data_IF_349517953768
#
_entry.id   IF_349517953768
#
_cell.length_a   1.000
_cell.length_b   1.000
_cell.length_c   1.000
_cell.angle_alpha   90.00
_cell.angle_beta   90.00
_cell.angle_gamma   90.00
#
_symmetry.space_group_name_H-M   'P 1'
#
loop_
_entity.id
_entity.type
_entity.pdbx_description
1 polymer ?
#
# COMPACT_ATOMS: atom_id res chain seq x y z
N UNK A 1 -6.65 -22.06 -3.82
CA UNK A 1 -6.21 -21.18 -2.82
C UNK A 1 -7.10 -19.73 -2.13
N UNK A 2 -7.41 -20.33 -0.76
CA UNK A 2 -8.34 -19.68 0.17
C UNK A 2 -7.75 -18.20 0.47
N UNK A 3 -8.69 -17.56 0.03
CA UNK A 3 -8.66 -16.05 0.95
C UNK A 3 -8.19 -15.39 2.27
N UNK A 4 -8.48 -16.62 3.28
CA UNK A 4 -8.49 -16.59 4.68
C UNK A 4 -6.95 -16.96 4.68
N UNK A 5 -6.54 -17.76 4.36
CA UNK A 5 -5.30 -18.72 4.29
C UNK A 5 -4.09 -17.90 3.91
N UNK A 6 -4.46 -17.30 2.42
CA UNK A 6 -3.83 -15.78 2.01
C UNK A 6 -3.52 -14.82 3.13
N UNK A 7 -4.50 -14.42 4.00
CA UNK A 7 -4.67 -13.50 4.80
C UNK A 7 -3.86 -13.65 5.91
N UNK A 8 -4.03 -14.92 6.24
CA UNK A 8 -3.18 -15.79 7.33
C UNK A 8 -1.91 -15.77 6.67
N UNK A 9 -1.19 -16.07 5.40
CA UNK A 9 -0.13 -15.96 5.50
C UNK A 9 0.69 -14.69 5.09
N UNK A 10 0.33 -13.62 4.71
CA UNK A 10 0.72 -12.53 4.44
C UNK A 10 0.53 -12.21 6.20
N UNK A 11 0.26 -12.08 6.87
CA UNK A 11 -0.17 -11.72 8.73
C UNK A 11 1.53 -12.18 9.65
N UNK A 12 1.45 -13.53 8.67
CA UNK A 12 3.07 -14.35 9.24
C UNK A 12 4.40 -13.40 8.46
N UNK A 13 4.47 -13.28 7.21
CA UNK A 13 5.49 -12.39 6.44
C UNK A 13 5.47 -11.58 7.16
N UNK A 14 4.57 -10.29 7.44
CA UNK A 14 4.41 -9.16 7.90
C UNK A 14 4.73 -8.95 9.52
N UNK A 15 4.82 -9.66 10.26
CA UNK A 15 4.70 -9.97 11.85
C UNK A 15 6.16 -10.67 12.10
N UNK A 16 6.68 -11.36 10.88
CA UNK A 16 7.55 -11.89 10.65
C UNK A 16 7.97 -13.17 11.80
N UNK A 17 6.94 -13.71 12.66
CA UNK A 17 6.31 -14.48 13.58
C UNK A 17 4.87 -15.05 13.66
N UNK A 18 5.00 -16.40 13.73
CA UNK A 18 3.93 -17.38 13.61
C UNK A 18 3.19 -16.61 15.19
N UNK A 19 4.13 -17.14 16.37
CA UNK A 19 2.77 -16.36 17.74
C UNK A 19 2.49 -15.25 17.77
N UNK A 20 2.95 -13.96 17.14
CA UNK A 20 2.07 -12.77 16.70
C UNK A 20 1.29 -12.53 15.70
N UNK A 21 1.40 -13.58 14.39
CA UNK A 21 0.30 -13.30 13.54
C UNK A 21 -0.59 -14.10 14.26
N UNK A 22 -0.87 -15.30 14.98
CA UNK A 22 -1.35 -15.64 15.67
C UNK A 22 -2.63 -14.77 16.63
N UNK A 23 -1.85 -13.94 17.78
CA UNK A 23 -2.19 -13.35 18.70
C UNK A 23 -2.89 -12.10 17.50
N UNK A 24 -2.32 -11.85 16.72
CA UNK A 24 -3.12 -10.65 15.47
C UNK A 24 -3.99 -11.14 15.06
N UNK A 25 -4.39 -12.59 14.74
CA UNK A 25 -5.78 -13.01 13.97
C UNK A 25 -6.58 -13.81 15.21
N UNK A 26 -6.30 -13.62 16.14
CA UNK A 26 -7.45 -13.94 17.22
C UNK A 26 -7.56 -15.68 17.21
N UNK A 27 -6.11 -16.50 16.71
CA UNK A 27 -5.96 -17.75 16.23
C UNK A 27 -5.08 -18.28 17.49
N UNK A 28 -4.93 -19.75 17.76
CA UNK A 28 -4.19 -20.40 18.05
C UNK A 28 -2.94 -20.29 17.14
N UNK A 29 -1.64 -20.53 18.06
CA UNK A 29 -0.52 -20.84 16.56
C UNK A 29 -0.47 -21.79 16.04
N UNK A 30 -0.87 -23.28 16.96
CA UNK A 30 -1.15 -24.54 15.75
C UNK A 30 -2.17 -23.80 14.73
N UNK A 31 -3.20 -23.68 14.44
CA UNK A 31 -4.02 -22.89 13.71
C UNK A 31 -3.66 -22.56 12.66
N UNK A 32 -2.93 -21.71 12.99
CA UNK A 32 -1.81 -20.34 11.96
C UNK A 32 -0.97 -21.25 11.24
N UNK A 33 -0.29 -22.55 12.19
CA UNK A 33 0.59 -23.24 11.14
C UNK A 33 0.00 -24.20 10.43
N UNK A 34 -0.93 -24.88 10.48
CA UNK A 34 -1.95 -25.73 9.91
C UNK A 34 -2.45 -24.78 8.53
N UNK A 35 -2.67 -23.84 9.02
CA UNK A 35 -3.35 -23.21 7.72
C UNK A 35 -2.28 -22.83 6.66
N UNK A 36 -1.03 -22.67 7.16
CA UNK A 36 0.30 -22.26 6.35
C UNK A 36 0.45 -23.59 5.52
N UNK A 37 0.38 -24.77 6.22
CA UNK A 37 0.57 -25.94 5.97
C UNK A 37 -0.20 -26.60 4.49
N UNK A 38 -1.58 -25.90 4.98
CA UNK A 38 -2.46 -26.41 3.72
C UNK A 38 -2.18 -25.26 2.75
N UNK A 39 -1.99 -24.02 2.67
CA UNK A 39 -1.66 -23.36 1.22
C UNK A 39 -0.29 -23.63 1.03
N UNK A 40 0.75 -24.01 1.86
CA UNK A 40 2.18 -24.99 1.19
C UNK A 40 1.94 -26.05 0.38
N UNK A 41 0.70 -26.87 0.56
CA UNK A 41 0.26 -28.34 0.06
C UNK A 41 -0.23 -27.87 -0.96
N UNK A 42 -1.07 -26.51 -1.05
CA UNK A 42 -1.92 -26.33 -2.28
C UNK A 42 -1.03 -26.07 -3.72
N UNK A 43 0.20 -24.84 -3.25
CA UNK A 43 1.26 -24.29 -4.09
C UNK A 43 2.32 -25.05 -4.41
N UNK A 44 2.35 -26.47 -3.96
CA UNK A 44 3.06 -26.98 -3.81
C UNK A 44 4.89 -27.22 -3.72
N UNK A 45 4.91 -25.81 -2.76
CA UNK A 45 6.53 -25.47 -2.50
C UNK A 45 6.55 -24.77 -0.64
N UNK A 46 7.08 -24.90 -0.70
CA UNK A 46 7.70 -24.13 0.70
C UNK A 46 7.61 -22.53 0.83
N UNK A 47 6.83 -21.89 1.76
CA UNK A 47 6.73 -20.47 1.29
C UNK A 47 7.58 -19.56 3.21
N UNK A 48 7.71 -20.31 3.73
CA UNK A 48 9.05 -19.99 4.51
C UNK A 48 9.81 -20.96 4.79
N UNK A 49 11.23 -20.49 5.34
CA UNK A 49 12.39 -20.85 5.00
C UNK A 49 12.12 -22.03 6.25
N UNK A 50 13.09 -23.01 6.09
CA UNK A 50 12.95 -24.37 6.99
C UNK A 50 13.83 -23.78 8.20
N UNK A 51 13.58 -24.10 9.66
CA UNK A 51 14.91 -23.86 10.94
C UNK A 51 14.12 -22.21 11.51
N UNK A 52 13.79 -21.72 10.56
CA UNK A 52 13.62 -20.28 11.26
C UNK A 52 12.26 -19.77 11.84
N UNK A 53 12.66 -19.92 13.48
CA UNK A 53 11.34 -19.44 14.07
C UNK A 53 10.90 -17.61 13.81
N UNK A 54 11.49 -17.45 12.78
CA UNK A 54 11.19 -16.14 12.02
C UNK A 54 10.69 -15.39 11.07
N UNK A 55 9.12 -16.42 10.70
CA UNK A 55 8.86 -16.20 9.43
C UNK A 55 9.12 -15.55 8.34
N UNK A 56 10.56 -15.84 8.24
CA UNK A 56 11.21 -15.33 6.55
C UNK A 56 10.65 -16.21 5.87
N UNK A 57 10.41 -15.47 4.54
CA UNK A 57 10.06 -16.10 3.34
C UNK A 57 11.02 -17.02 2.58
N UNK A 58 11.00 -17.71 2.01
CA UNK A 58 11.63 -18.40 0.49
C UNK A 58 11.06 -17.26 -0.91
N UNK A 59 11.72 -17.48 -1.88
CA UNK A 59 11.26 -16.82 -3.03
C UNK A 59 9.72 -17.29 -3.48
N UNK A 60 9.26 -18.54 -3.27
CA UNK A 60 7.96 -18.99 -3.80
C UNK A 60 7.09 -18.03 -2.47
N UNK A 61 8.14 -17.85 -1.46
CA UNK A 61 6.86 -17.40 -0.17
C UNK A 61 6.74 -15.65 -1.00
N UNK A 62 7.98 -14.62 -1.54
CA UNK A 62 7.99 -13.81 -2.11
C UNK A 62 6.95 -13.20 -2.85
N UNK A 63 7.27 -14.67 -3.87
CA UNK A 63 6.37 -14.27 -4.80
C UNK A 63 5.08 -14.54 -4.70
N UNK A 64 4.48 -15.58 -3.88
CA UNK A 64 3.20 -15.42 -3.47
C UNK A 64 2.99 -14.63 -3.22
N UNK A 65 3.34 -13.88 -1.97
CA UNK A 65 3.22 -12.30 -1.37
C UNK A 65 2.50 -11.15 -2.05
N UNK A 66 2.69 -11.02 -3.14
CA UNK A 66 3.36 -10.32 -4.01
C UNK A 66 1.84 -9.99 -4.95
N UNK A 67 1.38 -11.57 -5.09
CA UNK A 67 0.16 -11.96 -5.77
C UNK A 67 -1.32 -11.98 -4.57
N UNK A 68 -0.87 -12.43 -3.45
CA UNK A 68 -1.92 -12.82 -2.39
C UNK A 68 -2.37 -11.44 -1.93
N UNK A 69 -1.17 -10.51 -1.99
CA UNK A 69 -1.72 -8.83 -1.45
C UNK A 69 -2.65 -8.28 -2.65
N UNK A 70 -2.54 -8.46 -3.92
CA UNK A 70 -3.60 -7.97 -5.13
C UNK A 70 -4.60 -8.52 -4.79
N UNK A 71 -4.56 -9.84 -4.97
CA UNK A 71 -5.90 -10.69 -4.78
C UNK A 71 -6.91 -9.87 -3.45
N UNK A 72 -5.90 -9.78 -2.53
CA UNK A 72 -7.09 -9.34 -1.31
C UNK A 72 -7.23 -8.12 -1.38
N UNK A 73 -6.63 -7.20 -2.34
CA UNK A 73 -7.34 -6.19 -2.42
C UNK A 73 -8.24 -5.74 -3.32
N UNK A 74 -7.92 -6.59 -4.44
CA UNK A 74 -9.38 -6.84 -5.45
C UNK A 74 -10.36 -7.02 -4.66
N UNK A 75 -10.08 -7.84 -4.03
CA UNK A 75 -11.70 -8.43 -2.93
C UNK A 75 -12.06 -7.42 -2.49
N UNK A 76 -11.36 -6.86 -1.80
CA UNK A 76 -11.98 -5.25 -0.80
C UNK A 76 -12.32 -4.30 -1.91
N UNK A 77 -11.67 -4.33 -3.32
CA UNK A 77 -12.45 -3.26 -4.34
C UNK A 77 -13.75 -3.60 -4.67
N UNK A 78 -13.93 -4.91 -4.95
CA UNK A 78 -15.26 -5.54 -5.55
C UNK A 78 -15.94 -5.30 -4.19
N UNK A 79 -15.82 -5.59 -2.98
CA UNK A 79 -16.72 -5.80 -1.55
C UNK A 79 -17.25 -3.96 -1.40
N UNK A 80 -16.59 -3.16 -1.95
CA UNK A 80 -16.80 -1.78 -1.71
C UNK A 80 -17.48 -1.47 -3.06
N UNK A 81 -17.12 -1.59 -4.28
CA UNK A 81 -18.25 -1.23 -5.20
C UNK A 81 -19.54 -2.04 -5.05
N UNK A 82 -19.53 -3.08 -4.51
CA UNK A 82 -20.69 -3.67 -4.05
C UNK A 82 -21.73 -2.87 -3.15
N UNK A 83 -21.01 -2.14 -2.33
CA UNK A 83 -21.39 -1.57 -1.22
C UNK A 83 -21.92 -0.12 -1.95
N UNK A 84 -21.17 0.50 -2.58
CA UNK A 84 -21.62 1.50 -3.16
C UNK A 84 -22.90 1.59 -4.13
N UNK A 85 -22.85 0.07 -4.57
CA UNK A 85 -24.04 0.14 -5.55
C UNK A 85 -25.21 -0.31 -4.75
N UNK A 86 -25.39 -0.40 -3.66
CA UNK A 86 -26.55 -0.24 -2.73
C UNK A 86 -26.39 0.61 -2.05
N UNK A 87 -25.37 1.44 -1.49
CA UNK A 87 -25.51 2.67 -1.02
C UNK A 87 -26.29 4.19 -1.13
N UNK A 88 -25.98 3.59 -2.66
CA UNK A 88 -26.25 4.86 -3.61
C UNK A 88 -24.88 6.04 -3.13
N UNK A 89 -24.16 5.63 -2.70
CA UNK A 89 -22.77 6.45 -2.62
C UNK A 89 -21.97 5.89 -4.37
N UNK A 90 -21.94 7.45 -4.84
CA UNK A 90 -21.55 7.76 -6.44
C UNK A 90 -19.52 7.65 -5.85
N UNK A 91 -19.20 6.32 -5.37
CA UNK A 91 -17.67 6.23 -5.42
C UNK A 91 -17.02 6.42 -3.71
N UNK A 92 -15.35 5.95 -4.31
CA UNK A 92 -14.42 6.59 -2.98
C UNK A 92 -13.57 6.77 -4.09
N UNK A 93 -12.63 7.95 -3.61
CA UNK A 93 -11.30 7.82 -4.18
C UNK A 93 -10.54 8.11 -3.06
N UNK A 94 -9.26 6.94 -3.76
CA UNK A 94 -8.05 7.24 -1.97
C UNK A 94 -6.80 7.31 -3.02
N UNK A 95 -6.38 8.29 -2.57
CA UNK A 95 -5.12 9.26 -2.85
C UNK A 95 -4.17 8.97 -2.18
N UNK A 96 -2.55 8.52 -2.40
CA UNK A 96 -1.60 8.36 -2.17
C UNK A 96 -1.06 9.75 -2.46
N UNK A 97 -0.45 10.79 -1.24
CA UNK A 97 -0.12 11.92 -1.45
C UNK A 97 1.56 12.58 -0.54
N UNK A 98 2.62 12.26 -0.92
CA UNK A 98 3.51 12.96 -0.65
C UNK A 98 3.57 14.20 0.45
N UNK A 99 4.30 14.41 1.25
CA UNK A 99 3.86 15.36 2.61
C UNK A 99 3.91 16.77 1.44
N UNK A 100 5.52 17.02 0.29
CA UNK A 100 5.13 18.54 0.03
C UNK A 100 4.25 18.49 -0.95
N UNK A 101 3.72 17.94 -1.44
CA UNK A 101 2.44 18.05 -2.64
C UNK A 101 1.20 18.22 -1.63
N UNK A 102 0.58 18.31 -0.71
CA UNK A 102 -0.36 18.02 0.13
C UNK A 102 -1.13 19.77 0.32
N UNK A 103 -0.01 20.94 0.20
CA UNK A 103 -0.44 21.69 0.25
C UNK A 103 -0.83 22.54 -1.31
N UNK A 104 -0.35 21.98 -2.47
CA UNK A 104 -0.88 22.25 -3.57
C UNK A 104 -2.06 21.28 -3.74
N UNK A 105 -2.58 20.38 -3.43
CA UNK A 105 -3.53 19.54 -3.37
C UNK A 105 -4.51 20.36 -3.05
N UNK A 106 -4.39 20.76 -1.93
CA UNK A 106 -6.13 21.10 -1.11
C UNK A 106 -6.92 21.97 -1.67
N UNK A 107 -6.46 22.77 -2.49
CA UNK A 107 -7.56 23.88 -3.01
C UNK A 107 -7.97 22.65 -4.33
N UNK A 108 -7.31 22.51 -4.71
CA UNK A 108 -7.82 21.06 -6.16
C UNK A 108 -8.77 19.73 -5.59
N UNK A 109 -8.39 19.49 -4.65
CA UNK A 109 -9.37 18.47 -4.03
C UNK A 109 -10.73 19.22 -3.17
N UNK A 110 -10.36 20.28 -2.48
CA UNK A 110 -11.77 21.01 -2.15
C UNK A 110 -12.50 21.71 -3.42
N UNK A 111 -12.34 21.80 -4.92
CA UNK A 111 -12.58 21.97 -5.86
C UNK A 111 -13.62 20.82 -6.50
N UNK A 112 -12.65 19.72 -6.40
CA UNK A 112 -13.26 18.36 -6.63
C UNK A 112 -14.63 17.73 -5.90
N UNK A 113 -14.66 18.07 -4.48
CA UNK A 113 -15.27 18.05 -3.46
C UNK A 113 -16.69 18.73 -3.65
N UNK A 114 -16.94 19.83 -3.97
CA UNK A 114 -17.72 20.69 -4.54
C UNK A 114 -18.40 20.21 -5.53
N UNK A 115 -17.53 20.04 -6.66
CA UNK A 115 -18.00 19.34 -7.94
C UNK A 115 -19.00 18.08 -7.29
N UNK A 116 -18.26 16.77 -7.22
CA UNK A 116 -18.54 16.02 -6.60
C UNK A 116 -18.89 15.36 -5.30
N UNK A 117 -19.82 16.12 -4.62
CA UNK A 117 -19.98 15.87 -3.31
C UNK A 117 -19.98 14.47 -2.78
N UNK A 118 -20.98 13.66 -3.45
CA UNK A 118 -21.10 12.06 -3.31
C UNK A 118 -20.38 11.17 -3.26
N UNK A 119 -18.75 11.16 -3.99
CA UNK A 119 -17.56 10.60 -3.70
C UNK A 119 -16.36 11.20 -2.31
N UNK A 120 -16.90 10.03 -2.14
CA UNK A 120 -15.91 9.88 -0.85
C UNK A 120 -14.20 9.78 -0.93
N UNK A 121 -13.78 10.90 -0.79
CA UNK A 121 -12.15 11.18 -0.74
C UNK A 121 -11.27 10.38 0.47
N UNK A 122 -10.75 9.54 0.19
CA UNK A 122 -9.87 9.25 1.15
C UNK A 122 -8.31 9.53 1.20
N UNK A 123 -7.60 10.81 1.53
CA UNK A 123 -6.43 10.83 1.54
C UNK A 123 -5.29 10.47 2.28
N UNK A 124 -4.34 9.60 1.95
CA UNK A 124 -3.06 8.94 2.87
C UNK A 124 -1.86 9.70 2.43
N UNK A 125 -1.12 10.07 3.54
CA UNK A 125 0.19 10.63 3.63
C UNK A 125 1.18 9.07 3.00
N UNK A 126 1.81 9.49 1.85
CA UNK A 126 3.03 7.85 1.69
C UNK A 126 3.85 8.59 0.92
N UNK A 127 5.10 8.11 1.14
CA UNK A 127 6.07 8.33 0.35
C UNK A 127 6.08 8.28 -0.97
N UNK A 128 6.83 8.72 -1.59
CA UNK A 128 7.01 8.79 -3.24
C UNK A 128 7.07 7.73 -4.04
N UNK A 129 8.22 7.17 -3.50
CA UNK A 129 8.95 6.11 -3.49
C UNK A 129 7.97 4.66 -3.40
N UNK A 130 6.80 4.94 -2.77
CA UNK A 130 5.88 3.69 -2.13
C UNK A 130 4.83 3.67 -3.16
N UNK A 131 4.52 5.34 -3.42
CA UNK A 131 3.38 4.98 -4.51
C UNK A 131 3.05 4.13 -5.81
N UNK A 132 4.24 3.62 -6.34
CA UNK A 132 4.20 3.04 -7.80
C UNK A 132 3.10 1.44 -6.78
N UNK A 133 4.35 1.01 -6.20
CA UNK A 133 3.76 -0.06 -5.38
C UNK A 133 2.22 -0.16 -4.88
N UNK A 134 2.00 0.74 -4.12
CA UNK A 134 0.65 1.09 -3.30
C UNK A 134 -0.56 1.04 -4.73
N UNK A 135 -0.21 1.95 -5.91
CA UNK A 135 -0.90 1.59 -7.36
C UNK A 135 -1.21 0.57 -7.26
N UNK A 136 -0.03 -0.51 -8.09
CA UNK A 136 -0.37 -1.55 -8.88
C UNK A 136 -0.57 -2.67 -7.64
N UNK A 137 -0.84 -2.58 -6.37
CA UNK A 137 -1.50 -3.26 -5.43
C UNK A 137 -2.98 -3.08 -5.54
N UNK A 138 -3.64 -2.40 -5.92
CA UNK A 138 -4.81 -1.63 -5.92
C UNK A 138 -5.34 -0.81 -4.35
N UNK A 139 -4.24 -0.36 -3.81
CA UNK A 139 -4.43 0.30 -2.65
C UNK A 139 -4.38 1.43 -2.10
N UNK A 140 -4.33 2.32 -3.45
CA UNK A 140 -4.47 3.61 -3.92
C UNK A 140 -5.28 3.73 -5.23
N UNK A 141 -6.13 4.62 -5.64
CA UNK A 141 -6.50 4.96 -7.06
C UNK A 141 -5.95 5.87 -7.58
N UNK A 142 -5.29 7.14 -7.35
CA UNK A 142 -4.42 8.02 -7.48
C UNK A 142 -3.74 8.49 -6.33
N UNK A 143 -2.02 8.56 -7.23
CA UNK A 143 -0.97 9.06 -6.38
C UNK A 143 -0.58 10.23 -7.09
N UNK A 144 -0.04 11.14 -5.96
CA UNK A 144 1.22 12.22 -6.32
C UNK A 144 2.59 12.12 -5.88
N UNK A 145 3.47 11.85 -6.86
CA UNK A 145 4.87 11.07 -6.40
C UNK A 145 5.69 12.62 -6.88
N UNK A 146 6.75 12.60 -6.66
CA UNK A 146 8.02 13.62 -6.87
C UNK A 146 8.75 13.32 -8.02
N UNK A 147 8.41 12.11 -8.66
CA UNK A 147 9.25 11.53 -9.80
C UNK A 147 8.18 11.08 -10.33
N UNK A 148 8.76 10.64 -11.80
CA UNK A 148 8.19 9.81 -12.83
C UNK A 148 7.86 8.35 -13.12
N UNK A 149 7.09 7.86 -12.35
CA UNK A 149 7.17 6.24 -12.02
C UNK A 149 7.52 5.79 -13.50
N UNK A 150 8.12 4.73 -13.80
CA UNK A 150 8.62 3.99 -14.94
C UNK A 150 8.39 2.76 -14.87
N UNK A 151 7.54 2.11 -13.61
CA UNK A 151 6.72 0.80 -14.02
C UNK A 151 5.53 0.90 -14.46
N UNK A 152 5.16 -0.12 -15.83
CA UNK A 152 3.88 -0.38 -16.52
C UNK A 152 3.10 -1.47 -15.09
N UNK A 153 1.63 -0.81 -15.35
CA UNK A 153 1.09 -0.46 -16.51
C UNK A 153 0.46 1.40 -15.96
N UNK A 154 1.74 1.98 -15.20
CA UNK A 154 1.27 3.60 -14.82
C UNK A 154 1.48 4.53 -15.46
N UNK A 155 0.63 4.99 -15.60
CA UNK A 155 0.05 6.72 -16.27
C UNK A 155 0.80 7.74 -14.92
N UNK A 156 1.64 8.36 -16.02
CA UNK A 156 1.70 9.70 -14.76
C UNK A 156 1.92 11.22 -16.21
N UNK A 157 1.06 11.80 -15.01
CA UNK A 157 1.13 13.40 -15.56
C UNK A 157 1.26 14.39 -14.63
N UNK A 158 2.15 15.42 -15.45
CA UNK A 158 2.97 16.06 -14.54
C UNK A 158 1.83 17.27 -14.12
N UNK A 159 1.86 17.58 -12.78
CA UNK A 159 0.71 18.90 -12.25
C UNK A 159 1.32 19.92 -11.56
N UNK A 160 2.78 19.94 -11.34
CA UNK A 160 3.30 20.97 -10.98
C UNK A 160 4.93 20.90 -10.80
N UNK A 161 5.62 22.00 -11.32
CA UNK A 161 6.95 21.70 -10.75
C UNK A 161 7.36 22.53 -9.38
N UNK A 162 8.07 21.50 -8.64
CA UNK A 162 8.91 22.23 -7.42
C UNK A 162 10.42 22.04 -7.32
N UNK A 163 10.96 22.69 -6.85
CA UNK A 163 12.72 23.20 -6.38
C UNK A 163 12.66 22.80 -4.92
N UNK A 164 14.00 21.70 -4.74
CA UNK A 164 14.94 21.96 -3.58
C UNK A 164 15.46 23.18 -3.04
N UNK A 165 15.47 23.77 -2.35
CA UNK A 165 16.20 24.81 -1.70
C UNK A 165 17.37 24.53 -0.65
N UNK A 166 18.20 24.66 -0.69
CA UNK A 166 19.21 24.39 0.63
C UNK A 166 18.90 25.99 1.36
N UNK A 167 18.78 25.90 2.44
CA UNK A 167 18.16 27.04 3.20
C UNK A 167 19.47 27.20 4.81
N UNK A 168 19.88 27.95 5.04
CA UNK A 168 21.10 27.97 6.09
C UNK A 168 20.64 29.11 6.98
N UNK A 169 21.35 29.21 8.16
CA UNK A 169 20.60 30.60 8.65
C UNK A 169 21.38 31.88 8.20
N UNK A 170 21.43 33.05 8.79
CA UNK A 170 22.19 34.47 7.56
C UNK A 170 23.42 34.50 8.34
N UNK A 171 23.64 34.01 9.42
CA UNK A 171 24.89 33.50 10.12
C UNK A 171 25.85 32.46 9.85
N UNK A 172 25.29 31.87 9.40
CA UNK A 172 25.72 30.05 8.75
C UNK A 172 27.11 30.45 7.92
N UNK A 173 28.70 30.02 7.65
CA UNK A 173 29.60 30.22 6.84
C UNK A 173 29.27 30.11 5.69
N UNK A 174 28.05 29.35 5.03
CA UNK A 174 28.12 29.16 3.87
C UNK A 174 27.16 30.25 3.41
N UNK A 175 25.86 30.74 4.31
CA UNK A 175 25.63 31.95 3.72
C UNK A 175 26.37 32.97 2.96
N UNK A 176 27.55 33.53 3.45
CA UNK A 176 28.71 34.23 3.26
C UNK A 176 29.54 33.61 1.73
N UNK A 177 29.40 32.64 1.35
CA UNK A 177 29.64 32.23 0.59
C UNK A 177 28.49 31.97 -0.71
N UNK A 178 28.55 33.70 -1.29
CA UNK A 178 27.87 34.22 -2.40
C UNK A 178 27.47 33.27 -3.78
N UNK A 179 26.70 33.00 -4.02
CA UNK A 179 25.54 32.60 -5.25
C UNK A 179 26.53 31.75 -6.51
#
# INVERSE_FOLDING_TARGET
>A
LDLAELNVFLTVARERSFSRAAHKLFRTQPAVSIAIRKLEDAVGEPLFARGARSGQLTDAGKLLASYAERMLNLRQEISRAMSDLRSGRRGELSLGVNESSIHALLPVLARYRQAYPEVHLSMRRTFSRDIPCELLNYRLDLGVASFVPQEQPLAAVRIFRDELAFVVAPRHRLAQKGR
#
